data_IF_784512235719
#
_entry.id   IF_784512235719
#
_cell.length_a   1.000
_cell.length_b   1.000
_cell.length_c   1.000
_cell.angle_alpha   90.00
_cell.angle_beta   90.00
_cell.angle_gamma   90.00
#
_symmetry.space_group_name_H-M   'P 1'
#
loop_
_entity.id
_entity.type
_entity.pdbx_description
1 polymer ?
#
# COMPACT_ATOMS: atom_id res chain seq x y z
N UNK A 1 -10.30 -6.46 17.55
CA UNK A 1 -10.44 -7.79 17.98
C UNK A 1 -9.49 -8.67 18.65
N UNK A 2 -9.03 -8.16 19.59
CA UNK A 2 -8.04 -9.04 20.68
C UNK A 2 -8.12 -10.89 20.64
N UNK A 3 -9.73 -10.85 20.32
CA UNK A 3 -9.96 -12.55 20.97
C UNK A 3 -9.94 -13.58 19.03
N UNK A 4 -9.59 -12.30 17.79
CA UNK A 4 -9.81 -12.79 16.80
C UNK A 4 -11.16 -12.66 16.38
N UNK A 5 -11.76 -12.57 15.15
CA UNK A 5 -12.87 -12.36 14.59
C UNK A 5 -13.12 -12.22 13.39
N UNK A 6 -13.95 -11.91 12.60
CA UNK A 6 -14.42 -11.92 11.15
C UNK A 6 -14.48 -10.17 10.77
N UNK A 7 -13.63 -10.12 9.51
CA UNK A 7 -13.88 -8.50 9.07
C UNK A 7 -14.46 -8.55 7.64
N UNK A 8 -15.88 -8.10 7.54
CA UNK A 8 -16.35 -8.11 6.04
C UNK A 8 -16.18 -6.82 5.58
N UNK A 9 -15.78 -6.99 4.33
CA UNK A 9 -15.72 -6.10 3.21
C UNK A 9 -16.94 -5.56 2.08
N UNK A 10 -18.07 -5.00 2.30
CA UNK A 10 -18.82 -4.73 1.38
C UNK A 10 -18.50 -3.48 0.06
N UNK A 11 -19.07 -3.73 -0.86
CA UNK A 11 -19.02 -2.30 -1.55
C UNK A 11 -20.40 -2.56 -2.62
N UNK A 12 -21.00 -0.95 -3.16
CA UNK A 12 -22.33 -1.46 -3.58
C UNK A 12 -22.69 -0.20 -4.31
N UNK A 13 -22.98 0.34 -5.53
CA UNK A 13 -23.37 1.90 -5.83
C UNK A 13 -25.30 1.93 -5.38
N UNK A 14 -25.31 3.43 -4.70
CA UNK A 14 -26.12 3.51 -3.90
C UNK A 14 -26.50 4.74 -4.52
N UNK A 15 -27.64 4.70 -4.95
CA UNK A 15 -28.41 6.56 -4.77
C UNK A 15 -28.95 6.98 -3.76
N UNK A 16 -28.39 8.13 -3.18
CA UNK A 16 -29.12 8.89 -2.05
C UNK A 16 -30.22 9.96 -2.39
N UNK A 17 -31.56 10.06 -1.37
CA UNK A 17 -31.87 10.97 -1.59
C UNK A 17 -32.02 12.19 -0.86
N UNK A 18 -32.96 13.13 -1.01
CA UNK A 18 -32.63 14.74 -0.39
C UNK A 18 -32.45 14.49 1.00
N UNK A 19 -33.76 13.09 1.40
CA UNK A 19 -33.66 13.19 2.78
C UNK A 19 -33.10 12.44 3.85
N UNK A 20 -32.48 11.84 2.81
CA UNK A 20 -31.02 11.41 3.60
C UNK A 20 -29.93 12.03 4.12
N UNK A 21 -29.47 12.86 2.90
CA UNK A 21 -28.23 13.64 2.73
C UNK A 21 -28.49 15.04 3.78
N UNK A 22 -29.92 15.58 3.46
CA UNK A 22 -29.42 17.17 4.19
C UNK A 22 -29.34 17.04 5.88
N UNK A 23 -29.55 16.10 6.46
CA UNK A 23 -29.06 15.97 7.89
C UNK A 23 -27.20 15.94 7.37
N UNK A 24 -26.81 15.91 6.69
CA UNK A 24 -25.61 15.83 6.78
C UNK A 24 -24.62 16.85 5.82
N UNK A 25 -25.59 17.76 5.41
CA UNK A 25 -24.94 18.68 4.26
C UNK A 25 -24.10 18.42 2.47
N UNK A 26 -24.84 16.91 2.01
CA UNK A 26 -24.77 16.73 1.14
C UNK A 26 -25.68 16.86 0.09
N UNK A 27 -24.98 16.73 -1.25
CA UNK A 27 -26.47 16.67 -2.63
C UNK A 27 -26.68 15.20 -2.71
N UNK A 28 -28.24 15.17 -2.84
CA UNK A 28 -28.61 14.01 -3.38
C UNK A 28 -27.90 13.58 -4.97
N UNK A 29 -27.67 12.02 -5.00
CA UNK A 29 -27.24 12.09 -6.29
C UNK A 29 -26.52 10.50 -6.39
N UNK A 30 -25.85 9.79 -6.68
CA UNK A 30 -25.18 8.79 -6.98
C UNK A 30 -24.00 8.58 -6.29
N UNK A 31 -23.82 7.45 -5.64
CA UNK A 31 -22.88 7.37 -4.62
C UNK A 31 -22.16 6.21 -4.32
N UNK A 32 -21.27 5.75 -3.88
CA UNK A 32 -20.30 4.20 -3.76
C UNK A 32 -20.58 4.50 -2.30
N UNK A 33 -20.71 3.55 -1.72
CA UNK A 33 -21.38 2.89 -0.40
C UNK A 33 -20.54 1.63 -0.09
N UNK A 34 -19.23 2.14 1.03
CA UNK A 34 -18.17 1.16 1.03
C UNK A 34 -18.55 0.71 2.70
N UNK A 35 -18.66 -0.56 3.19
CA UNK A 35 -19.51 -1.06 4.43
C UNK A 35 -18.17 -1.96 5.07
N UNK A 36 -17.52 -1.20 6.21
CA UNK A 36 -16.53 -2.25 6.77
C UNK A 36 -17.36 -3.17 8.27
N UNK A 37 -17.58 -4.05 8.38
CA UNK A 37 -17.96 -4.46 9.22
C UNK A 37 -17.33 -5.92 10.02
N UNK A 38 -16.63 -5.18 11.26
CA UNK A 38 -16.20 -6.40 12.27
C UNK A 38 -17.19 -7.02 13.74
N UNK A 39 -16.89 -8.05 14.04
CA UNK A 39 -17.07 -9.12 14.71
C UNK A 39 -16.62 -9.17 16.27
N UNK A 40 -15.89 -7.58 16.65
CA UNK A 40 -15.11 -7.31 17.84
C UNK A 40 -16.10 -6.87 18.80
N UNK A 41 -15.79 -6.39 19.97
CA UNK A 41 -15.89 -5.83 20.97
C UNK A 41 -17.30 -5.16 21.26
N UNK A 42 -16.71 -4.38 20.13
CA UNK A 42 -17.92 -3.34 19.80
C UNK A 42 -17.45 -1.92 20.66
N UNK A 43 -18.42 -0.89 20.75
CA UNK A 43 -18.38 0.63 21.27
C UNK A 43 -19.50 0.95 22.17
N UNK A 44 -19.68 1.54 23.37
CA UNK A 44 -20.32 2.16 24.05
C UNK A 44 -20.89 3.56 23.30
N UNK A 45 -21.50 4.33 23.49
CA UNK A 45 -22.57 5.09 22.53
C UNK A 45 -21.47 6.90 23.16
N UNK A 46 -20.74 6.69 24.30
CA UNK A 46 -19.67 7.48 24.95
C UNK A 46 -18.46 7.40 23.96
N UNK A 47 -18.19 6.28 23.61
CA UNK A 47 -17.06 5.93 22.95
C UNK A 47 -17.33 5.90 21.42
N UNK A 48 -18.32 5.52 20.68
CA UNK A 48 -19.35 6.13 19.25
C UNK A 48 -19.18 7.44 18.88
N UNK A 49 -19.34 8.25 19.56
CA UNK A 49 -19.52 9.95 19.54
C UNK A 49 -18.05 10.44 19.44
N UNK A 50 -17.23 9.76 19.98
CA UNK A 50 -15.88 10.57 20.03
C UNK A 50 -15.07 10.04 19.68
N UNK A 51 -15.11 8.50 18.48
CA UNK A 51 -14.27 7.82 17.83
C UNK A 51 -13.45 9.03 16.54
N UNK A 52 -14.40 10.16 16.16
CA UNK A 52 -13.22 10.92 15.30
C UNK A 52 -12.74 11.55 16.20
N UNK A 53 -12.72 11.96 17.54
CA UNK A 53 -12.23 13.44 17.99
C UNK A 53 -10.63 12.70 17.69
N UNK A 54 -9.83 13.80 17.40
CA UNK A 54 -8.42 13.46 17.14
C UNK A 54 -7.96 13.39 18.43
N UNK A 55 -6.88 12.23 19.01
CA UNK A 55 -6.06 12.14 19.78
C UNK A 55 -7.01 10.70 20.98
N UNK A 56 -8.54 10.64 20.50
CA UNK A 56 -8.82 9.99 21.28
C UNK A 56 -8.79 8.78 21.14
N UNK A 57 -8.23 7.31 22.13
CA UNK A 57 -8.42 6.42 22.21
C UNK A 57 -8.97 5.66 23.29
N UNK A 58 -9.11 4.40 23.18
CA UNK A 58 -9.95 3.54 24.02
C UNK A 58 -8.56 2.29 24.32
N UNK A 59 -7.34 2.63 23.90
CA UNK A 59 -6.21 1.56 24.24
C UNK A 59 -5.33 1.82 24.65
N UNK A 60 -4.86 1.49 25.34
CA UNK A 60 -3.93 2.26 26.33
C UNK A 60 -2.40 2.92 26.16
N UNK A 61 -2.07 3.73 26.97
CA UNK A 61 -1.00 4.72 26.27
C UNK A 61 0.24 4.03 25.73
N UNK A 62 0.25 4.58 24.71
CA UNK A 62 1.55 3.91 23.20
C UNK A 62 1.11 2.93 22.91
N UNK A 63 -0.21 2.44 22.24
CA UNK A 63 -0.70 1.53 21.43
C UNK A 63 -1.32 2.48 20.57
N UNK A 64 -1.26 3.53 20.37
CA UNK A 64 -2.45 4.34 19.29
C UNK A 64 -2.24 5.67 19.52
N UNK A 65 -2.08 6.69 18.53
CA UNK A 65 -1.90 7.98 18.59
C UNK A 65 -3.87 8.69 18.76
N UNK A 66 -4.64 7.88 18.57
CA UNK A 66 -5.71 8.03 18.43
C UNK A 66 -6.07 8.86 16.95
N UNK A 67 -5.49 9.38 16.07
CA UNK A 67 -5.57 10.08 15.01
C UNK A 67 -6.13 8.72 13.80
N UNK A 68 -5.72 7.84 13.76
CA UNK A 68 -6.41 7.13 12.68
C UNK A 68 -7.76 7.47 11.90
N UNK A 69 -9.09 7.22 12.79
CA UNK A 69 -10.29 7.44 12.52
C UNK A 69 -10.62 9.09 12.37
N UNK A 70 -9.57 10.24 12.80
CA UNK A 70 -9.84 11.75 12.95
C UNK A 70 -9.34 11.56 11.35
N UNK A 71 -8.57 10.59 11.06
CA UNK A 71 -7.83 11.00 9.38
C UNK A 71 -8.98 10.92 8.51
N UNK A 72 -9.52 9.63 8.95
CA UNK A 72 -10.13 8.73 8.13
C UNK A 72 -11.54 9.69 7.61
N UNK A 73 -12.21 10.27 8.86
CA UNK A 73 -13.34 11.26 8.61
C UNK A 73 -12.28 12.50 8.19
N UNK A 74 -11.69 12.88 8.22
CA UNK A 74 -11.38 14.04 7.62
C UNK A 74 -10.87 13.75 6.04
N UNK A 75 -10.51 12.60 5.50
CA UNK A 75 -10.16 12.61 4.26
C UNK A 75 -11.25 12.41 3.64
N UNK A 76 -12.23 11.44 4.29
CA UNK A 76 -14.04 11.25 3.69
C UNK A 76 -14.57 12.39 3.35
N UNK A 77 -14.16 13.30 4.46
CA UNK A 77 -14.98 14.71 4.10
C UNK A 77 -14.52 15.23 3.15
N UNK A 78 -13.17 15.55 2.71
CA UNK A 78 -12.27 15.90 2.23
C UNK A 78 -12.61 15.92 0.54
N UNK A 79 -13.18 14.63 -0.01
CA UNK A 79 -13.80 13.86 -0.86
C UNK A 79 -15.42 14.34 -0.96
N UNK A 80 -16.12 15.15 -0.02
CA UNK A 80 -17.65 15.56 -0.15
C UNK A 80 -17.83 14.32 -0.14
N UNK A 81 -17.45 13.23 0.89
CA UNK A 81 -18.35 12.27 1.50
C UNK A 81 -18.91 12.43 2.95
N UNK A 82 -19.21 11.18 3.33
CA UNK A 82 -19.84 11.11 4.99
C UNK A 82 -19.30 9.42 5.03
N UNK A 83 -19.30 9.60 6.54
CA UNK A 83 -18.69 8.26 7.47
C UNK A 83 -19.82 8.09 8.34
N UNK A 84 -20.52 6.99 8.33
CA UNK A 84 -21.81 6.00 9.35
C UNK A 84 -20.78 5.59 10.29
N UNK A 85 -21.06 5.44 11.42
CA UNK A 85 -20.99 3.98 12.65
C UNK A 85 -22.12 3.67 13.26
N UNK A 86 -22.46 2.46 13.31
CA UNK A 86 -23.18 1.44 13.82
C UNK A 86 -22.67 0.54 14.78
N UNK A 87 -22.88 0.71 15.90
CA UNK A 87 -21.38 -0.40 17.02
C UNK A 87 -22.13 -0.56 18.68
N UNK A 88 -22.65 -1.86 18.92
CA UNK A 88 -23.02 -1.81 20.50
C UNK A 88 -21.95 -2.42 21.07
N UNK A 89 -21.97 -2.68 22.55
CA UNK A 89 -20.90 -3.52 23.18
C UNK A 89 -21.11 -4.62 22.92
N UNK A 90 -20.34 -5.75 22.76
CA UNK A 90 -20.42 -7.31 22.25
C UNK A 90 -20.87 -6.93 20.73
N UNK A 91 -20.89 -6.40 20.03
CA UNK A 91 -21.85 -6.68 18.56
C UNK A 91 -20.94 -6.40 17.33
N UNK A 92 -19.46 -6.00 17.97
CA UNK A 92 -18.52 -5.65 16.73
C UNK A 92 -18.99 -3.76 16.46
N UNK A 93 -18.97 -3.16 15.25
CA UNK A 93 -18.82 -2.24 14.69
C UNK A 93 -19.07 -2.49 13.44
N UNK A 94 -20.06 -1.87 12.70
CA UNK A 94 -20.18 -1.55 11.05
C UNK A 94 -20.01 0.20 10.77
N UNK A 95 -18.90 0.35 9.96
CA UNK A 95 -18.54 1.46 9.35
C UNK A 95 -19.25 1.56 8.30
N UNK A 96 -20.38 2.61 7.53
CA UNK A 96 -20.38 3.06 6.41
C UNK A 96 -20.05 3.86 5.52
N UNK A 97 -19.25 4.38 4.95
CA UNK A 97 -18.27 5.61 4.57
C UNK A 97 -19.07 5.45 2.53
N UNK A 98 -19.73 6.67 2.68
CA UNK A 98 -20.39 7.32 1.36
C UNK A 98 -19.52 8.04 0.19
N UNK A 99 -18.86 7.71 -0.60
CA UNK A 99 -18.41 8.74 -1.62
C UNK A 99 -18.71 9.20 -2.99
N UNK A 100 -19.07 9.80 -3.51
CA UNK A 100 -19.76 10.55 -4.69
C UNK A 100 -19.39 10.25 -5.61
N UNK A 101 -20.08 9.16 -6.11
CA UNK A 101 -19.90 8.51 -7.75
C UNK A 101 -19.10 9.43 -8.58
N UNK A 102 -18.41 9.31 -9.49
CA UNK A 102 -17.30 10.31 -10.43
C UNK A 102 -18.46 9.55 -11.44
N UNK A 103 -18.58 10.93 -12.03
CA UNK A 103 -19.37 10.34 -13.65
C UNK A 103 -18.52 10.24 -14.70
N UNK A 104 -17.16 10.70 -14.44
CA UNK A 104 -15.80 10.18 -15.42
C UNK A 104 -15.99 8.64 -15.34
N UNK A 105 -16.13 8.26 -16.66
CA UNK A 105 -16.02 6.82 -17.42
C UNK A 105 -14.46 6.41 -16.31
N UNK A 106 -14.19 5.24 -15.78
CA UNK A 106 -13.08 4.96 -15.52
C UNK A 106 -12.28 4.73 -16.87
N UNK A 107 -11.14 5.83 -16.63
CA UNK A 107 -10.28 6.07 -17.55
C UNK A 107 -10.02 4.81 -17.72
N UNK A 108 -10.38 3.95 -18.52
CA UNK A 108 -9.82 2.51 -18.86
C UNK A 108 -8.36 2.89 -18.81
N UNK A 109 -7.37 2.99 -18.33
CA UNK A 109 -6.34 2.96 -18.46
C UNK A 109 -6.38 1.67 -19.55
N UNK A 110 -6.00 1.68 -20.60
CA UNK A 110 -5.93 0.51 -21.63
C UNK A 110 -5.07 -0.43 -20.87
N UNK A 111 -6.06 -1.44 -20.05
CA UNK A 111 -5.48 -2.62 -19.85
C UNK A 111 -5.42 -3.13 -21.18
N UNK A 112 -4.32 -2.62 -21.93
CA UNK A 112 -3.71 -3.34 -22.77
C UNK A 112 -3.51 -4.69 -21.68
N UNK A 113 -4.47 -5.55 -22.14
CA UNK A 113 -4.22 -7.39 -21.43
C UNK A 113 -2.84 -8.15 -22.44
N UNK A 114 -1.15 -6.85 -21.91
CA UNK A 114 -0.11 -7.77 -22.40
C UNK A 114 -0.26 -8.80 -21.03
N UNK A 115 -0.37 -10.36 -21.32
CA UNK A 115 -0.23 -10.68 -20.72
C UNK A 115 0.73 -11.02 -19.70
N UNK A 116 0.52 -11.08 -18.52
CA UNK A 116 1.47 -10.88 -17.45
C UNK A 116 2.75 -11.25 -17.32
N UNK A 117 3.75 -10.59 -17.71
CA UNK A 117 5.26 -11.12 -18.07
C UNK A 117 5.37 -11.56 -17.35
N UNK A 118 6.12 -13.06 -17.23
CA UNK A 118 6.89 -13.62 -16.72
C UNK A 118 8.63 -13.73 -16.80
N UNK A 119 8.74 -14.00 -15.73
CA UNK A 119 10.29 -14.15 -15.77
C UNK A 119 10.76 -15.62 -15.14
N UNK A 120 12.81 -16.40 -15.17
CA UNK A 120 12.67 -17.10 -14.42
C UNK A 120 13.91 -16.53 -13.87
N UNK A 121 14.73 -15.26 -13.41
CA UNK A 121 15.57 -14.41 -12.96
C UNK A 121 15.40 -14.71 -11.06
N UNK A 122 16.46 -14.24 -10.73
CA UNK A 122 16.42 -14.09 -9.16
C UNK A 122 16.20 -12.88 -9.29
N UNK A 123 15.38 -12.36 -8.14
CA UNK A 123 14.62 -11.06 -7.34
C UNK A 123 15.55 -10.78 -6.03
N UNK A 124 15.70 -10.39 -5.04
CA UNK A 124 15.80 -9.69 -4.14
C UNK A 124 15.30 -9.09 -3.80
N UNK A 125 13.94 -9.22 -3.03
CA UNK A 125 12.85 -8.10 -2.71
C UNK A 125 13.23 -7.77 -0.87
N UNK A 126 13.79 -6.53 -0.74
CA UNK A 126 13.90 -5.48 0.39
C UNK A 126 12.89 -4.43 1.01
N UNK A 127 12.05 -5.09 2.37
CA UNK A 127 11.50 -4.09 3.04
C UNK A 127 11.47 -5.00 4.42
N UNK A 128 10.83 -3.76 5.39
CA UNK A 128 10.77 -3.98 7.05
C UNK A 128 9.97 -4.82 7.09
N UNK A 129 8.82 -4.34 6.43
CA UNK A 129 7.07 -4.73 6.88
C UNK A 129 7.42 -6.50 5.93
N UNK A 130 7.36 -7.56 7.25
CA UNK A 130 7.31 -9.01 7.13
C UNK A 130 5.62 -9.22 5.90
N UNK A 131 4.77 -8.68 6.17
CA UNK A 131 3.42 -8.60 5.37
C UNK A 131 3.44 -8.28 4.27
N UNK A 132 4.63 -7.38 3.53
CA UNK A 132 5.13 -6.60 2.28
C UNK A 132 5.74 -7.48 1.95
N UNK A 133 7.02 -8.43 2.64
CA UNK A 133 7.74 -9.46 2.07
C UNK A 133 6.92 -10.62 1.82
N UNK A 134 6.18 -11.38 2.51
CA UNK A 134 5.54 -12.31 1.68
C UNK A 134 4.45 -11.88 0.61
N UNK A 135 3.88 -11.18 1.00
CA UNK A 135 3.02 -10.99 -0.23
C UNK A 135 3.50 -10.69 -1.32
N UNK A 136 4.57 -9.64 -1.78
CA UNK A 136 5.51 -9.70 -2.74
C UNK A 136 6.12 -11.35 -2.95
N UNK A 137 6.69 -11.79 -2.24
CA UNK A 137 6.73 -13.34 -2.58
C UNK A 137 6.08 -13.76 -3.38
N UNK A 138 4.75 -13.84 -2.72
CA UNK A 138 4.30 -14.22 -3.47
C UNK A 138 3.35 -14.12 -5.33
N UNK A 139 3.25 -12.72 -4.87
CA UNK A 139 3.23 -12.19 -6.64
C UNK A 139 4.44 -12.97 -7.33
N UNK A 140 5.69 -12.10 -7.48
CA UNK A 140 7.15 -12.92 -8.20
C UNK A 140 6.82 -14.08 -8.46
N UNK A 141 6.71 -15.25 -7.15
CA UNK A 141 6.91 -16.27 -7.30
C UNK A 141 6.03 -17.10 -8.33
N UNK A 142 4.61 -16.08 -8.25
CA UNK A 142 3.07 -17.05 -9.35
C UNK A 142 3.62 -16.54 -10.56
N UNK A 143 4.53 -14.98 -10.79
CA UNK A 143 5.17 -14.96 -12.30
C UNK A 143 6.29 -15.68 -12.79
N UNK A 144 6.60 -16.44 -11.73
CA UNK A 144 7.96 -17.62 -12.49
C UNK A 144 8.92 -17.13 -11.55
N UNK A 145 9.09 -16.21 -10.96
CA UNK A 145 10.81 -15.66 -10.39
C UNK A 145 11.08 -16.04 -9.32
N UNK A 146 12.30 -16.54 -8.87
CA UNK A 146 13.09 -16.84 -7.57
C UNK A 146 13.33 -15.94 -6.81
N UNK A 147 12.86 -15.77 -5.74
CA UNK A 147 12.29 -14.61 -5.02
C UNK A 147 13.57 -15.04 -3.21
N UNK A 148 14.35 -13.87 -3.47
CA UNK A 148 15.22 -13.96 -2.15
C UNK A 148 14.86 -13.02 -1.13
N UNK A 149 14.49 -12.53 0.03
CA UNK A 149 13.78 -11.90 0.74
C UNK A 149 15.00 -11.24 2.13
N UNK A 150 14.78 -9.86 1.81
CA UNK A 150 15.33 -9.31 3.11
C UNK A 150 14.72 -8.31 3.70
N UNK A 151 15.10 -8.64 5.59
CA UNK A 151 14.24 -7.45 6.29
C UNK A 151 14.55 -5.80 6.51
N UNK A 152 15.85 -5.45 5.77
CA UNK A 152 16.83 -4.28 6.19
C UNK A 152 17.44 -4.67 5.26
N UNK A 153 18.18 -3.19 5.11
CA UNK A 153 19.20 -2.95 4.22
C UNK A 153 20.81 -3.83 4.32
N UNK A 154 21.20 -3.81 5.55
CA UNK A 154 22.40 -5.04 5.98
C UNK A 154 22.17 -6.03 5.50
N UNK A 155 20.71 -6.69 5.82
CA UNK A 155 20.96 -8.21 5.21
C UNK A 155 20.91 -8.22 3.84
N UNK A 156 20.21 -7.14 2.90
CA UNK A 156 20.12 -7.32 1.79
C UNK A 156 21.66 -7.07 1.09
N UNK A 157 22.21 -6.58 1.83
CA UNK A 157 23.91 -6.92 1.10
C UNK A 157 24.72 -8.13 1.28
N UNK A 158 23.98 -8.92 2.71
CA UNK A 158 24.56 -10.16 3.34
C UNK A 158 23.98 -10.92 2.01
N UNK A 159 22.46 -11.12 1.81
CA UNK A 159 22.21 -11.83 0.79
C UNK A 159 22.42 -11.45 -0.48
N UNK A 160 23.10 -10.40 -0.69
CA UNK A 160 23.69 -10.23 -2.72
C UNK A 160 24.92 -10.77 -2.20
N UNK A 161 26.11 -10.63 -1.32
CA UNK A 161 27.25 -10.89 -1.37
C UNK A 161 27.25 -12.69 -1.40
N UNK A 162 26.14 -13.12 -0.28
CA UNK A 162 26.30 -14.75 -0.58
C UNK A 162 25.33 -15.36 -2.27
N UNK A 163 24.74 -14.75 -3.00
CA UNK A 163 24.43 -14.77 -3.96
C UNK A 163 24.34 -14.48 -5.24
N UNK A 164 25.08 -13.35 -4.74
CA UNK A 164 25.67 -12.53 -6.24
C UNK A 164 24.95 -12.56 -7.77
N UNK A 165 25.52 -13.02 -8.57
CA UNK A 165 24.76 -13.07 -9.70
C UNK A 165 23.68 -13.81 -10.18
N UNK A 166 23.25 -14.78 -9.18
CA UNK A 166 22.12 -15.36 -9.40
C UNK A 166 20.56 -14.29 -8.91
N UNK A 167 21.07 -13.20 -8.63
CA UNK A 167 20.50 -11.99 -8.24
C UNK A 167 20.31 -10.63 -9.18
N UNK A 168 19.09 -11.03 -10.56
CA UNK A 168 19.25 -10.19 -11.43
C UNK A 168 18.66 -8.95 -11.45
N UNK A 169 17.68 -8.64 -10.31
CA UNK A 169 17.08 -7.34 -9.70
C UNK A 169 17.11 -7.23 -8.58
N UNK A 170 17.11 -6.45 -7.53
CA UNK A 170 16.48 -5.75 -6.53
C UNK A 170 15.67 -5.04 -6.54
N UNK A 171 14.42 -5.41 -5.85
CA UNK A 171 13.35 -4.25 -5.14
C UNK A 171 13.49 -3.76 -3.72
N UNK A 172 13.73 -2.37 -3.75
CA UNK A 172 13.96 -2.13 -2.43
C UNK A 172 13.14 -1.17 -1.51
N UNK A 173 12.89 -1.46 -0.72
CA UNK A 173 12.13 -0.14 -0.39
C UNK A 173 12.64 0.72 0.55
N UNK A 174 12.27 2.35 0.01
CA UNK A 174 12.91 3.44 0.36
C UNK A 174 13.33 3.67 1.18
N UNK A 175 11.85 3.86 2.69
CA UNK A 175 12.33 3.90 4.15
C UNK A 175 12.15 2.25 5.11
N UNK A 176 13.31 2.27 5.60
CA UNK A 176 13.60 1.35 6.22
C UNK A 176 14.72 1.98 7.57
N UNK A 177 14.01 1.37 8.72
CA UNK A 177 14.56 1.41 10.48
C UNK A 177 16.60 1.46 9.87
N UNK A 178 16.84 2.31 10.27
CA UNK A 178 18.63 1.46 10.59
C UNK A 178 19.26 1.87 9.17
N UNK A 179 19.06 1.42 7.99
CA UNK A 179 20.27 1.84 6.77
C UNK A 179 18.92 1.78 6.12
N UNK A 180 19.06 2.92 5.50
CA UNK A 180 17.63 3.74 4.13
C UNK A 180 18.42 2.89 3.02
N UNK A 181 17.09 3.14 2.16
CA UNK A 181 17.16 2.32 0.90
C UNK A 181 18.14 3.55 0.41
N UNK A 182 17.93 4.45 0.34
CA UNK A 182 19.18 5.33 -0.38
C UNK A 182 20.85 4.78 -0.44
N UNK A 183 21.24 4.50 0.93
CA UNK A 183 22.31 4.35 1.46
C UNK A 183 22.48 2.97 1.41
N UNK A 184 21.49 1.55 1.49
CA UNK A 184 21.38 0.61 0.55
C UNK A 184 21.75 0.48 -0.41
N UNK A 185 21.08 1.07 -1.75
CA UNK A 185 21.56 1.52 -2.69
C UNK A 185 22.58 1.85 -3.56
N UNK A 186 23.41 2.48 -2.40
CA UNK A 186 25.06 3.36 -2.53
C UNK A 186 25.51 1.86 -2.73
N UNK A 187 25.58 1.46 -1.35
CA UNK A 187 26.03 0.25 -1.02
C UNK A 187 26.02 -0.94 -2.06
N UNK A 188 24.90 -1.22 -2.21
CA UNK A 188 24.55 -2.26 -3.59
C UNK A 188 25.64 -1.84 -4.94
N UNK A 189 25.41 -0.69 -5.38
CA UNK A 189 26.06 0.01 -6.47
C UNK A 189 27.38 -0.20 -6.42
N UNK A 190 27.74 -0.21 -4.76
CA UNK A 190 29.59 0.31 -5.01
C UNK A 190 30.24 -1.77 -4.96
N UNK A 191 29.30 -2.71 -4.50
CA UNK A 191 29.60 -3.56 -5.03
C UNK A 191 29.37 -4.57 -6.01
N UNK A 192 28.47 -4.01 -6.74
CA UNK A 192 28.07 -4.87 -7.96
C UNK A 192 27.31 -3.30 -8.94
N UNK A 193 28.42 -2.36 -9.53
CA UNK A 193 28.11 -1.32 -10.43
C UNK A 193 26.80 -1.51 -11.41
N UNK A 194 26.71 -2.88 -12.14
CA UNK A 194 25.67 -3.42 -12.77
C UNK A 194 24.54 -3.70 -12.21
N UNK A 195 24.05 -4.25 -11.03
CA UNK A 195 23.09 -4.45 -10.48
C UNK A 195 21.95 -3.61 -10.84
N UNK A 196 20.92 -4.29 -11.42
CA UNK A 196 19.37 -3.44 -11.54
C UNK A 196 18.87 -2.95 -9.95
N UNK A 197 18.08 -2.31 -10.23
CA UNK A 197 17.45 -1.38 -8.87
C UNK A 197 15.96 -1.05 -9.51
N UNK A 198 14.74 -1.52 -8.40
CA UNK A 198 13.76 -1.18 -8.53
C UNK A 198 13.07 -0.50 -6.91
N UNK A 199 13.28 1.10 -7.12
CA UNK A 199 12.79 1.44 -5.50
C UNK A 199 11.22 1.01 -5.55
N UNK A 200 10.88 0.81 -4.14
CA UNK A 200 9.71 0.94 -4.24
C UNK A 200 9.19 1.80 -2.89
N UNK A 201 8.05 2.59 -2.95
CA UNK A 201 7.71 3.50 -1.85
C UNK A 201 6.06 3.77 -1.88
N UNK A 202 5.71 4.02 -0.76
CA UNK A 202 4.46 4.54 -0.30
C UNK A 202 4.39 5.74 -0.78
N UNK A 203 5.22 7.05 -0.70
CA UNK A 203 5.08 8.17 -1.39
C UNK A 203 5.65 8.44 -2.70
N UNK A 204 4.50 9.70 -3.19
CA UNK A 204 5.31 9.71 -4.77
C UNK A 204 6.79 10.21 -5.46
N UNK A 205 6.92 9.90 -5.98
CA UNK A 205 8.08 10.29 -6.52
C UNK A 205 8.35 11.87 -6.81
N UNK A 206 8.85 12.42 -5.39
CA UNK A 206 9.39 13.57 -4.43
C UNK A 206 11.05 13.28 -4.25
N UNK A 207 11.21 14.93 -3.60
CA UNK A 207 12.77 14.69 -3.23
C UNK A 207 13.73 13.85 -3.31
N UNK A 208 13.65 12.86 -2.24
CA UNK A 208 14.37 11.19 -1.97
C UNK A 208 14.59 10.60 -3.01
N UNK A 209 13.02 10.33 -3.57
CA UNK A 209 13.35 9.31 -4.23
C UNK A 209 13.70 9.74 -5.71
N UNK A 210 13.33 10.78 -6.54
CA UNK A 210 14.10 11.49 -7.17
C UNK A 210 15.35 11.54 -7.16
N UNK A 211 16.29 12.16 -6.54
CA UNK A 211 17.99 11.71 -6.21
C UNK A 211 18.97 10.56 -6.38
N UNK A 212 17.70 9.18 -5.90
CA UNK A 212 18.05 8.15 -6.27
C UNK A 212 18.04 7.64 -7.41
N UNK A 213 16.71 8.04 -7.85
CA UNK A 213 16.67 7.76 -9.28
C UNK A 213 17.32 8.47 -10.40
N UNK A 214 18.10 10.06 -9.87
CA UNK A 214 19.26 11.07 -10.35
C UNK A 214 20.63 10.17 -10.38
N UNK A 215 20.95 9.27 -9.26
CA UNK A 215 22.17 8.28 -9.01
C UNK A 215 22.08 7.15 -9.83
N UNK A 216 21.16 6.97 -10.85
CA UNK A 216 21.35 5.90 -11.90
C UNK A 216 20.68 4.62 -11.60
N UNK A 217 19.30 4.56 -10.54
CA UNK A 217 18.15 3.90 -10.12
C UNK A 217 17.72 3.66 -11.33
N UNK A 218 17.18 2.18 -11.82
CA UNK A 218 16.69 1.41 -13.02
C UNK A 218 15.26 2.11 -13.33
N UNK A 219 14.67 2.03 -12.33
CA UNK A 219 13.20 2.25 -12.45
C UNK A 219 12.31 2.84 -10.47
N UNK A 220 11.08 2.79 -10.34
CA UNK A 220 10.50 3.29 -9.74
C UNK A 220 8.57 2.42 -9.73
N UNK A 221 8.66 2.15 -8.10
CA UNK A 221 7.37 1.85 -8.42
C UNK A 221 6.33 1.76 -7.00
N UNK A 222 5.19 2.33 -6.89
CA UNK A 222 4.44 3.33 -6.18
C UNK A 222 3.77 2.51 -5.38
N UNK A 223 3.61 2.25 -4.43
CA UNK A 223 3.26 1.47 -3.32
C UNK A 223 1.46 2.33 -3.24
N UNK A 224 0.41 1.68 -3.04
CA UNK A 224 0.48 -0.11 -2.72
C UNK A 224 0.34 -0.28 -4.65
N UNK A 225 0.81 -1.34 -5.04
CA UNK A 225 0.75 -1.77 -6.27
C UNK A 225 -0.06 -2.93 -6.58
N UNK A 226 -0.51 -3.11 -7.92
CA UNK A 226 -0.97 -4.36 -8.31
C UNK A 226 0.12 -5.48 -9.18
N UNK A 227 -0.66 -6.42 -9.25
CA UNK A 227 0.24 -7.78 -9.82
C UNK A 227 0.72 -6.93 -11.36
N UNK A 228 -0.07 -6.58 -12.43
CA UNK A 228 -0.04 -6.07 -13.58
C UNK A 228 0.98 -5.05 -13.51
N UNK A 229 1.17 -4.16 -12.26
CA UNK A 229 2.16 -2.88 -12.20
C UNK A 229 3.65 -3.77 -12.11
N UNK A 230 3.70 -4.37 -11.00
CA UNK A 230 4.78 -5.30 -10.95
C UNK A 230 5.70 -5.98 -12.05
N UNK A 231 4.77 -6.53 -12.72
CA UNK A 231 4.78 -7.29 -13.57
C UNK A 231 5.63 -6.62 -14.64
N UNK A 232 4.90 -5.63 -15.07
CA UNK A 232 5.62 -4.57 -16.14
C UNK A 232 6.70 -3.83 -15.41
N UNK A 233 6.83 -3.40 -14.21
CA UNK A 233 7.94 -2.59 -13.85
C UNK A 233 8.95 -3.81 -13.66
N UNK A 234 8.85 -5.01 -13.55
CA UNK A 234 9.92 -5.87 -13.13
C UNK A 234 10.62 -5.85 -14.82
N UNK A 235 9.88 -6.32 -15.66
CA UNK A 235 10.30 -6.19 -16.84
C UNK A 235 10.62 -5.42 -17.74
N UNK A 236 10.40 -4.18 -17.71
CA UNK A 236 10.93 -3.12 -17.76
C UNK A 236 12.22 -2.58 -17.25
N UNK A 237 12.63 -2.74 -16.07
CA UNK A 237 14.27 -3.11 -15.29
C UNK A 237 15.06 -3.95 -15.85
N UNK A 238 14.11 -5.12 -16.16
CA UNK A 238 15.04 -6.59 -16.82
C UNK A 238 15.28 -6.17 -17.87
N UNK A 239 14.81 -5.67 -18.94
CA UNK A 239 15.00 -5.97 -20.65
C UNK A 239 15.68 -4.41 -21.08
N UNK A 240 15.62 -3.39 -19.90
CA UNK A 240 16.57 -2.28 -20.23
C UNK A 240 17.65 -2.36 -20.75
N UNK A 241 18.13 -2.20 -22.08
CA UNK A 241 19.27 -2.26 -22.40
C UNK A 241 20.01 -0.83 -21.72
N UNK A 242 21.05 -1.15 -20.68
CA UNK A 242 22.52 -0.52 -20.45
C UNK A 242 22.86 0.41 -21.77
N UNK A 243 22.45 1.44 -21.13
CA UNK A 243 23.25 2.63 -22.16
C UNK A 243 24.58 2.29 -22.00
N UNK A 244 25.12 1.96 -23.30
CA UNK A 244 26.88 2.04 -23.57
C UNK A 244 28.19 1.98 -22.79
N UNK A 245 28.32 0.97 -22.77
CA UNK A 245 29.59 1.49 -22.59
C UNK A 245 30.47 2.28 -23.85
#
# INVERSE_FOLDING_TARGET
>A
MPGGGDLFLETENVHLDTAFVTPHELPPGPYVRIVVTDTGVGMDENTRRRIFDPFFTTRQMGRGAGLGLAMVYGIVKGHGGMIHVDSAPGQGATFSIFLPASEKTPEQEATKTTGMMRGTEGILLVDDEQVILDIGREMLESLGYRVYLAGSGAEALAVYREKGRAIALVILDMIMPGMSGGETFDRLREAAPDIRVLLSSGYSLDGQARQIMDRGCDGFLQKPFRMEDLSRKVREVLEKEKAGQ
#
